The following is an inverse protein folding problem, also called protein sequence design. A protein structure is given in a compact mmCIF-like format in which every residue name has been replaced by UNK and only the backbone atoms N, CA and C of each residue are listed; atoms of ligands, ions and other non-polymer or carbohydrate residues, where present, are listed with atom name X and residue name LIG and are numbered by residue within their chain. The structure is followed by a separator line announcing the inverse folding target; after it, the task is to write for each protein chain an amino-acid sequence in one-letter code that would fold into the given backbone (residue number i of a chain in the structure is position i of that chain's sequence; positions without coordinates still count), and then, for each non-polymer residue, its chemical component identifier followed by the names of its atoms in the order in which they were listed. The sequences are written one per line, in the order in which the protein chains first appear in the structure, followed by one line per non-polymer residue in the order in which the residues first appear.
data_IF_443327689075
#
_entry.id   IF_443327689075
#
_cell.length_a   1.000
_cell.length_b   1.000
_cell.length_c   1.000
_cell.angle_alpha   90.00
_cell.angle_beta   90.00
_cell.angle_gamma   90.00
#
_symmetry.space_group_name_H-M   'P 1'
#
loop_
_entity.id
_entity.type
_entity.pdbx_description
1 polymer ?
#
# COMPACT_ATOMS: atom_id res chain seq x y z
N UNK A 1 -30.75 10.30 6.39
CA UNK A 1 -30.07 9.07 6.44
C UNK A 1 -29.89 8.44 4.75
N UNK A 2 -28.49 9.35 4.22
CA UNK A 2 -28.34 8.69 2.82
C UNK A 2 -27.37 7.83 2.73
N UNK A 3 -27.52 7.24 1.63
CA UNK A 3 -26.26 5.84 1.59
C UNK A 3 -25.42 6.82 0.26
N UNK A 4 -24.31 6.36 0.85
CA UNK A 4 -23.23 5.74 -0.56
C UNK A 4 -22.94 4.85 -1.38
N UNK A 5 -22.98 4.53 -2.46
CA UNK A 5 -23.09 3.82 -3.58
C UNK A 5 -21.18 3.74 -4.08
N UNK A 6 -20.82 2.67 -3.98
CA UNK A 6 -19.42 2.66 -4.40
C UNK A 6 -19.89 1.89 -5.67
N UNK A 7 -18.84 3.04 -7.13
CA UNK A 7 -19.14 2.79 -8.38
C UNK A 7 -17.85 2.23 -9.33
N UNK A 8 -16.79 1.42 -8.41
CA UNK A 8 -15.40 0.68 -9.23
C UNK A 8 -16.21 -0.33 -9.96
N UNK A 9 -16.98 -0.94 -9.93
CA UNK A 9 -17.13 -1.82 -10.75
C UNK A 9 -19.08 -2.01 -11.24
N UNK A 10 -19.59 -2.29 -12.36
CA UNK A 10 -20.22 -2.23 -13.18
C UNK A 10 -21.00 -3.97 -12.68
N UNK A 11 -22.35 -3.09 -12.34
CA UNK A 11 -23.39 -4.74 -11.78
C UNK A 11 -22.75 -5.12 -10.50
N UNK A 12 -21.63 -5.26 -9.68
CA UNK A 12 -21.54 -5.49 -8.39
C UNK A 12 -20.75 -4.10 -7.84
N UNK A 13 -21.09 -4.59 -6.21
CA UNK A 13 -20.72 -3.33 -5.57
C UNK A 13 -21.10 -3.18 -4.46
N UNK A 14 -20.82 -2.09 -3.30
CA UNK A 14 -21.06 -2.18 -1.92
C UNK A 14 -21.36 -0.56 -1.60
N UNK A 15 -22.23 -0.81 -0.63
CA UNK A 15 -23.19 0.16 0.39
C UNK A 15 -23.24 1.13 1.62
N UNK A 16 -22.76 2.19 1.93
CA UNK A 16 -22.62 2.63 2.93
C UNK A 16 -23.57 3.27 3.45
N UNK A 17 -24.16 3.47 4.67
CA UNK A 17 -24.58 3.81 5.36
C UNK A 17 -23.78 5.57 5.85
N UNK A 18 -24.54 6.54 5.21
CA UNK A 18 -23.93 8.04 5.43
C UNK A 18 -25.02 8.46 6.82
N UNK A 19 -24.30 8.33 7.95
CA UNK A 19 -24.75 8.76 9.17
C UNK A 19 -24.96 10.55 8.86
N UNK A 20 -23.35 10.85 8.56
CA UNK A 20 -22.71 12.51 8.31
C UNK A 20 -21.75 12.46 7.49
N UNK A 21 -22.39 13.52 6.16
CA UNK A 21 -21.15 13.92 5.68
C UNK A 21 -20.13 14.70 6.46
N UNK A 22 -19.04 14.96 6.67
CA UNK A 22 -17.85 15.51 7.18
C UNK A 22 -17.25 16.67 5.93
N UNK A 23 -16.53 15.96 5.16
CA UNK A 23 -16.68 16.74 4.46
C UNK A 23 -16.99 16.45 2.69
N UNK A 24 -17.02 17.29 1.88
CA UNK A 24 -17.20 16.69 0.35
C UNK A 24 -16.76 17.92 -0.56
N UNK A 25 -15.66 17.94 -1.80
CA UNK A 25 -15.22 18.57 -2.45
C UNK A 25 -15.40 18.38 -3.84
N UNK A 26 -16.11 18.36 -5.26
CA UNK A 26 -15.90 18.91 -6.19
C UNK A 26 -15.42 19.65 -7.06
N UNK A 27 -14.52 19.28 -7.70
CA UNK A 27 -13.67 20.11 -8.59
C UNK A 27 -13.67 19.20 -10.19
N UNK A 28 -13.46 19.85 -11.10
CA UNK A 28 -12.98 19.34 -12.59
C UNK A 28 -12.50 18.39 -12.78
N UNK A 29 -11.34 18.13 -11.87
CA UNK A 29 -11.02 16.47 -11.60
C UNK A 29 -10.88 15.80 -10.80
N UNK A 30 -11.67 15.61 -9.82
CA UNK A 30 -11.82 15.19 -8.30
C UNK A 30 -13.19 15.50 -7.73
N UNK A 31 -14.01 14.25 -7.54
CA UNK A 31 -14.71 14.47 -6.17
C UNK A 31 -14.54 13.59 -5.08
N UNK A 32 -14.24 14.24 -3.90
CA UNK A 32 -13.66 13.51 -2.33
C UNK A 32 -14.94 13.91 -1.79
N UNK A 33 -15.40 12.63 -1.09
CA UNK A 33 -15.99 12.84 0.01
C UNK A 33 -15.58 12.22 1.22
N UNK A 34 -15.98 13.02 2.60
CA UNK A 34 -15.44 12.10 3.82
C UNK A 34 -16.61 11.71 4.46
N UNK A 35 -17.62 10.89 5.31
CA UNK A 35 -18.40 10.85 6.12
C UNK A 35 -18.11 9.52 7.15
N UNK A 36 -18.71 9.90 7.90
CA UNK A 36 -19.44 8.50 8.86
C UNK A 36 -19.88 7.66 8.50
N UNK A 37 -20.03 6.54 9.02
CA UNK A 37 -20.55 5.08 8.88
C UNK A 37 -20.32 4.41 10.38
N UNK A 38 -21.89 3.85 10.66
CA UNK A 38 -21.97 3.11 12.14
C UNK A 38 -20.85 2.32 12.54
N UNK A 39 -20.34 1.27 11.09
CA UNK A 39 -19.30 0.07 11.57
C UNK A 39 -18.25 0.53 10.78
N UNK A 40 -17.89 1.07 9.55
CA UNK A 40 -16.81 1.34 9.06
C UNK A 40 -15.95 2.89 9.75
N UNK A 41 -16.48 3.01 10.49
CA UNK A 41 -15.83 4.36 11.07
C UNK A 41 -15.94 5.84 10.09
N UNK A 42 -14.83 6.49 10.28
CA UNK A 42 -15.08 7.37 9.03
C UNK A 42 -14.75 6.73 7.67
N UNK A 43 -15.07 6.99 6.12
CA UNK A 43 -14.99 6.92 5.11
C UNK A 43 -14.48 7.88 4.31
N UNK A 44 -13.51 7.91 3.66
CA UNK A 44 -13.17 8.62 2.51
C UNK A 44 -13.43 8.09 0.97
N UNK A 45 -13.96 8.79 -0.29
CA UNK A 45 -13.86 7.83 -1.29
C UNK A 45 -13.26 9.27 -2.13
N UNK A 46 -12.92 8.81 -3.51
CA UNK A 46 -12.76 9.42 -4.42
C UNK A 46 -13.26 9.25 -5.99
N UNK A 47 -13.98 10.01 -6.34
CA UNK A 47 -14.78 9.41 -7.78
C UNK A 47 -15.49 8.22 -7.56
N UNK A 48 -16.27 8.12 -6.55
CA UNK A 48 -17.01 7.05 -6.73
C UNK A 48 -16.37 6.11 -5.58
N UNK A 49 -15.03 5.56 -5.74
CA UNK A 49 -13.99 4.49 -5.36
C UNK A 49 -13.83 4.82 -3.99
N UNK A 50 -14.51 4.26 -2.77
CA UNK A 50 -13.75 3.96 -1.38
C UNK A 50 -12.14 3.41 -1.71
N UNK A 51 -11.77 4.83 -0.88
CA UNK A 51 -10.05 5.18 -0.78
C UNK A 51 -9.26 3.91 0.68
N UNK A 52 -10.22 4.69 1.85
CA UNK A 52 -9.61 4.11 3.13
C UNK A 52 -11.03 4.02 4.10
N UNK A 53 -11.12 3.25 5.42
CA UNK A 53 -11.99 2.95 6.16
C UNK A 53 -11.42 3.06 7.51
N UNK A 54 -11.41 3.70 9.00
CA UNK A 54 -10.93 3.43 9.91
C UNK A 54 -11.04 2.04 10.78
N UNK A 55 -12.46 1.29 10.52
CA UNK A 55 -12.37 0.40 10.97
C UNK A 55 -11.14 -0.72 10.41
N UNK A 56 -10.82 -0.80 9.15
CA UNK A 56 -10.37 -1.98 8.56
C UNK A 56 -8.89 -1.72 8.16
N UNK A 57 -8.07 -0.08 7.73
CA UNK A 57 -7.50 -0.04 7.41
C UNK A 57 -6.04 -0.15 7.64
N UNK A 58 -6.18 -0.90 9.08
CA UNK A 58 -4.79 -1.59 9.88
C UNK A 58 -4.83 -2.75 8.73
N UNK A 59 -5.72 -3.64 8.48
CA UNK A 59 -5.08 -4.54 7.71
C UNK A 59 -4.04 -4.05 6.32
N UNK A 60 -5.04 -3.09 5.57
CA UNK A 60 -3.80 -2.63 4.29
C UNK A 60 -2.48 -2.42 4.40
N UNK A 61 -2.49 -0.93 5.77
CA UNK A 61 -1.72 -0.63 6.60
C UNK A 61 -0.42 -1.46 6.86
N UNK A 62 -0.66 -2.25 7.84
CA UNK A 62 0.22 -3.45 8.27
C UNK A 62 0.58 -4.52 7.65
N UNK A 63 0.16 -4.90 6.32
CA UNK A 63 0.32 -5.58 5.39
C UNK A 63 1.50 -5.30 4.40
N UNK A 64 1.28 -4.01 4.53
CA UNK A 64 1.81 -3.11 2.97
C UNK A 64 3.45 -2.52 3.94
N UNK A 65 3.46 -2.37 4.94
CA UNK A 65 4.68 -2.03 5.67
C UNK A 65 5.53 -2.98 6.28
N UNK A 66 4.84 -4.20 7.54
CA UNK A 66 5.47 -5.18 8.19
C UNK A 66 5.98 -6.24 7.58
N UNK A 67 5.47 -6.41 6.25
CA UNK A 67 5.93 -7.74 5.33
C UNK A 67 7.55 -7.18 5.06
N UNK A 68 7.32 -6.21 3.98
CA UNK A 68 8.60 -5.66 3.98
C UNK A 68 9.65 -5.19 4.25
N UNK A 69 9.78 -4.90 5.73
CA UNK A 69 10.33 -4.46 6.65
C UNK A 69 11.23 -5.32 7.34
N UNK A 70 9.82 -6.30 7.89
CA UNK A 70 10.50 -7.36 8.53
C UNK A 70 10.93 -8.50 7.49
N UNK A 71 11.11 -8.42 6.47
CA UNK A 71 11.84 -9.42 5.76
C UNK A 71 13.28 -8.58 5.04
N UNK A 72 13.24 -7.74 4.75
CA UNK A 72 14.39 -6.50 4.90
C UNK A 72 15.48 -7.30 6.05
N UNK A 73 15.15 -6.98 7.00
CA UNK A 73 14.94 -7.13 8.38
C UNK A 73 16.30 -6.47 9.08
N UNK A 74 16.72 -5.22 8.43
CA UNK A 74 18.15 -4.18 8.38
C UNK A 74 17.82 -2.77 7.95
N UNK A 75 16.34 -2.74 7.43
CA UNK A 75 15.66 -1.47 6.53
C UNK A 75 15.94 0.01 7.45
N UNK A 76 16.52 1.05 6.86
CA UNK A 76 17.19 2.03 7.71
C UNK A 76 16.40 3.35 6.74
N UNK A 77 16.39 2.90 5.70
CA UNK A 77 15.73 4.08 5.01
C UNK A 77 14.46 3.90 3.72
N UNK A 78 13.40 4.71 4.44
CA UNK A 78 12.40 4.04 4.04
C UNK A 78 11.80 5.21 2.59
N UNK A 79 10.89 5.03 1.60
CA UNK A 79 10.38 5.86 0.41
C UNK A 79 8.73 5.25 0.60
N UNK A 80 8.00 6.27 0.96
CA UNK A 80 6.57 6.03 0.61
C UNK A 80 6.35 7.20 -0.72
N UNK A 81 5.85 6.65 -1.41
CA UNK A 81 4.88 6.82 -2.61
C UNK A 81 3.64 7.34 -2.63
N UNK A 82 2.55 8.57 -2.28
CA UNK A 82 1.04 8.45 -1.80
C UNK A 82 1.40 8.46 -0.47
N UNK A 83 -0.22 7.48 -0.29
CA UNK A 83 -0.53 7.39 1.51
C UNK A 83 -0.86 8.91 1.88
N UNK A 84 -1.15 9.76 1.54
CA UNK A 84 -1.72 10.90 2.10
C UNK A 84 -2.47 11.18 3.65
N UNK A 85 -3.36 9.47 3.53
CA UNK A 85 -3.89 9.51 5.50
C UNK A 85 -3.14 9.36 6.09
N UNK A 86 -1.78 8.82 6.10
CA UNK A 86 -0.56 8.87 6.87
C UNK A 86 -0.70 7.48 8.08
N UNK A 87 -1.73 6.71 6.88
CA UNK A 87 -1.48 5.66 7.77
C UNK A 87 -0.65 4.18 7.32
N UNK A 88 0.40 4.87 6.51
CA UNK A 88 1.40 3.80 5.99
C UNK A 88 2.81 4.93 6.98
N UNK A 89 2.61 5.88 6.85
CA UNK A 89 3.72 6.44 7.73
C UNK A 89 3.69 6.44 9.12
N UNK A 90 2.05 5.97 9.76
CA UNK A 90 1.95 5.26 10.70
C UNK A 90 2.89 4.38 11.38
N UNK A 91 2.54 3.32 9.89
CA UNK A 91 3.54 1.98 10.59
C UNK A 91 4.64 1.92 10.28
N UNK A 92 5.24 2.58 9.08
CA UNK A 92 6.78 2.80 8.98
C UNK A 92 7.01 3.19 10.41
N UNK A 93 6.96 4.09 10.88
CA UNK A 93 7.30 4.92 12.03
C UNK A 93 7.65 4.00 13.35
N UNK A 94 6.73 2.96 13.44
CA UNK A 94 6.77 2.07 14.34
C UNK A 94 8.02 1.18 14.82
N UNK A 95 8.95 0.68 13.45
CA UNK A 95 10.06 0.57 13.50
C UNK A 95 11.19 1.46 13.97
N UNK A 96 11.79 1.03 15.05
CA UNK A 96 12.80 2.05 15.27
C UNK A 96 14.18 2.05 14.74
N UNK A 97 14.05 1.14 13.66
CA UNK A 97 15.74 0.73 12.89
C UNK A 97 15.59 1.71 11.97
N UNK A 98 14.28 2.24 11.77
CA UNK A 98 14.38 3.09 10.26
C UNK A 98 14.70 4.39 10.68
N UNK A 99 15.50 5.10 10.03
CA UNK A 99 16.04 6.18 10.84
C UNK A 99 15.62 7.70 9.62
N UNK A 100 14.97 7.42 8.71
CA UNK A 100 14.77 8.21 7.31
C UNK A 100 13.68 8.04 6.77
N UNK A 101 12.56 8.31 6.78
CA UNK A 101 10.67 7.95 5.79
C UNK A 101 11.18 9.10 4.74
N UNK A 102 11.10 8.80 3.35
CA UNK A 102 10.60 9.90 2.76
C UNK A 102 9.54 9.62 2.51
N UNK A 103 8.08 10.51 2.49
CA UNK A 103 6.86 10.32 2.08
C UNK A 103 6.78 11.37 0.95
N UNK A 104 6.34 11.29 -0.38
CA UNK A 104 6.34 11.63 -1.51
C UNK A 104 4.44 11.96 -1.48
N UNK A 105 3.72 13.00 -1.69
CA UNK A 105 2.52 13.26 -1.96
C UNK A 105 2.53 13.75 -2.98
N UNK A 106 1.32 13.62 -4.17
CA UNK A 106 0.95 15.08 -4.90
C UNK A 106 0.48 16.05 -4.81
N UNK A 107 -0.65 15.65 -3.93
CA UNK A 107 -1.01 16.80 -3.33
C UNK A 107 -1.18 17.33 -2.25
N UNK A 108 -0.73 18.05 -1.40
CA UNK A 108 -0.75 18.52 0.08
C UNK A 108 -2.05 19.06 0.83
N UNK A 109 -2.80 19.23 -0.01
CA UNK A 109 -3.79 19.37 0.52
C UNK A 109 -4.70 18.37 0.94
N UNK A 110 -4.43 17.04 0.33
CA UNK A 110 -4.71 15.95 0.87
C UNK A 110 -4.20 15.49 1.67
N UNK A 111 -2.86 15.79 2.59
CA UNK A 111 -2.31 15.45 3.73
C UNK A 111 -3.19 16.35 4.80
N UNK A 112 -3.48 17.54 4.31
CA UNK A 112 -4.34 18.37 5.32
C UNK A 112 -5.40 18.07 5.82
N UNK A 113 -6.04 17.52 4.91
CA UNK A 113 -7.83 17.28 4.86
C UNK A 113 -7.47 15.74 5.59
N UNK A 114 -6.83 14.93 5.19
CA UNK A 114 -6.55 13.71 6.26
C UNK A 114 -6.44 13.76 7.66
N UNK A 115 -5.29 14.79 7.88
CA UNK A 115 -5.06 15.07 9.15
C UNK A 115 -6.38 15.65 9.95
N UNK A 116 -7.01 16.60 9.27
CA UNK A 116 -8.13 17.22 9.94
C UNK A 116 -9.26 16.25 9.74
N UNK A 117 -9.44 15.34 9.14
CA UNK A 117 -10.77 14.53 8.84
C UNK A 117 -10.59 13.20 8.90
N UNK A 118 -9.33 12.64 9.07
CA UNK A 118 -8.77 11.23 9.32
C UNK A 118 -8.05 10.96 10.14
N UNK A 119 -7.66 11.77 12.16
CA UNK A 119 -6.61 11.60 12.53
C UNK A 119 -6.43 10.45 12.94
N UNK A 120 -7.46 9.50 13.19
CA UNK A 120 -6.33 8.34 13.78
C UNK A 120 -6.29 7.08 12.60
N UNK A 121 -6.03 7.94 10.71
CA UNK A 121 -5.23 7.06 10.09
C UNK A 121 -4.06 7.49 10.55
N UNK A 122 -3.21 8.95 10.54
CA UNK A 122 -1.87 8.90 10.75
C UNK A 122 -1.68 8.98 12.44
N UNK A 123 -2.39 9.66 13.09
CA UNK A 123 -2.48 9.38 14.54
C UNK A 123 -1.25 10.33 15.34
N UNK A 124 -0.88 11.46 14.62
CA UNK A 124 0.23 12.44 14.92
C UNK A 124 1.51 11.52 14.12
N UNK A 125 1.34 10.83 13.15
CA UNK A 125 2.41 10.05 12.37
C UNK A 125 3.42 11.44 11.71
N UNK A 126 2.81 12.01 11.14
CA UNK A 126 3.27 13.42 10.57
C UNK A 126 4.49 14.11 11.34
N UNK A 127 4.08 14.02 12.86
CA UNK A 127 5.39 14.99 13.44
C UNK A 127 6.54 13.94 13.65
N UNK A 128 6.51 13.13 13.08
CA UNK A 128 7.97 12.10 13.43
C UNK A 128 8.93 12.73 13.03
N UNK A 129 9.91 12.66 13.36
CA UNK A 129 11.51 13.89 13.68
C UNK A 129 11.91 13.28 11.82
N UNK A 130 11.93 12.13 11.57
CA UNK A 130 12.47 11.01 10.63
C UNK A 130 11.91 11.23 8.77
N UNK A 131 10.65 12.19 9.22
CA UNK A 131 9.74 12.40 8.36
C UNK A 131 10.38 13.52 7.59
N UNK A 132 10.57 12.93 6.24
CA UNK A 132 10.46 13.78 5.18
C UNK A 132 9.26 13.90 4.04
N UNK A 133 8.53 14.99 4.11
CA UNK A 133 7.45 15.38 3.54
C UNK A 133 7.66 15.75 2.27
N UNK A 134 7.51 15.37 0.70
CA UNK A 134 7.94 15.73 -0.45
C UNK A 134 6.46 16.19 -1.24
N UNK A 135 5.98 17.40 -1.24
CA UNK A 135 5.30 17.40 -2.11
C UNK A 135 5.55 17.70 -3.69
N UNK A 136 5.17 16.38 -4.42
CA UNK A 136 5.51 15.72 -5.37
C UNK A 136 5.22 14.76 -6.47
N UNK A 137 4.81 14.63 -7.73
CA UNK A 137 4.75 13.74 -8.80
C UNK A 137 5.54 12.46 -8.56
N UNK A 138 5.18 11.48 -7.78
CA UNK A 138 5.92 9.96 -7.16
C UNK A 138 6.80 9.56 -8.54
N UNK A 139 6.35 9.56 -10.02
CA UNK A 139 7.56 9.30 -10.74
C UNK A 139 8.39 10.01 -10.77
N UNK A 140 8.30 11.89 -10.89
CA UNK A 140 9.05 12.90 -11.35
C UNK A 140 10.29 12.25 -10.10
N UNK A 141 9.25 12.20 -8.85
CA UNK A 141 11.23 11.96 -7.78
C UNK A 141 11.53 10.34 -7.70
N UNK A 142 10.94 9.88 -8.36
CA UNK A 142 12.07 8.64 -8.47
C UNK A 142 12.82 8.76 -9.82
N UNK A 143 12.26 9.19 -10.94
CA UNK A 143 12.88 9.48 -11.91
C UNK A 143 14.17 10.34 -11.61
N UNK A 144 13.86 11.81 -10.84
CA UNK A 144 15.31 12.71 -10.53
C UNK A 144 15.92 12.36 -9.38
N UNK A 145 15.45 11.40 -8.39
CA UNK A 145 16.65 11.38 -7.19
C UNK A 145 17.52 10.57 -7.41
N UNK A 146 18.49 10.80 -6.83
CA UNK A 146 19.99 10.07 -6.87
C UNK A 146 19.92 9.39 -5.29
N UNK A 147 18.96 9.30 -4.48
CA UNK A 147 18.52 8.49 -3.07
C UNK A 147 18.32 7.37 -3.18
N UNK A 148 18.77 6.64 -2.03
CA UNK A 148 18.18 4.96 -2.39
C UNK A 148 17.78 5.03 -0.91
N UNK A 149 17.20 3.90 -1.09
CA UNK A 149 15.96 3.19 -0.25
C UNK A 149 16.11 1.63 -0.18
N UNK A 150 15.89 0.96 1.01
CA UNK A 150 15.84 -0.03 1.38
C UNK A 150 14.41 -0.63 1.20
N UNK A 151 13.69 0.23 1.80
CA UNK A 151 12.30 -0.55 1.11
C UNK A 151 11.65 1.13 0.37
N UNK A 152 10.34 0.54 -0.42
CA UNK A 152 10.18 1.77 -1.10
C UNK A 152 8.73 0.78 -1.34
N UNK A 153 7.38 1.62 -0.79
CA UNK A 153 6.22 1.67 -0.16
C UNK A 153 5.82 2.11 -1.32
N UNK A 154 4.92 1.98 -2.62
CA UNK A 154 3.91 2.74 -3.52
C UNK A 154 2.46 1.80 -2.75
N UNK A 155 2.32 3.21 -2.39
CA UNK A 155 0.28 3.74 -1.90
C UNK A 155 -0.28 4.09 -2.73
N UNK A 156 -0.56 3.59 -3.97
CA UNK A 156 -1.22 4.79 -4.79
C UNK A 156 -2.96 4.07 -5.05
N UNK A 157 -3.61 5.00 -5.64
CA UNK A 157 -5.08 4.92 -6.26
C UNK A 157 -4.91 3.80 -6.83
N UNK A 158 -6.16 2.72 -7.32
CA UNK A 158 -6.17 1.74 -8.69
C UNK A 158 -5.83 3.28 -9.95
N UNK A 159 -5.13 2.61 -10.85
CA UNK A 159 -4.44 3.02 -12.40
C UNK A 159 -5.65 3.52 -13.27
N UNK A 160 -6.30 4.61 -12.45
CA UNK A 160 -7.46 5.22 -12.72
C UNK A 160 -6.63 6.74 -13.02
N UNK A 161 -6.87 7.64 -14.19
CA UNK A 161 -6.42 9.16 -14.26
C UNK A 161 -4.70 9.47 -13.95
N UNK A 162 -4.25 10.05 -13.10
CA UNK A 162 -2.84 10.78 -12.72
C UNK A 162 -2.20 9.42 -11.85
N UNK A 163 -2.78 8.57 -11.35
CA UNK A 163 -2.26 6.85 -10.70
C UNK A 163 -1.34 5.95 -11.90
N UNK A 164 -2.35 6.18 -12.97
CA UNK A 164 -1.99 5.33 -14.02
C UNK A 164 -0.20 4.94 -14.21
N UNK A 165 0.21 6.04 -14.07
CA UNK A 165 1.57 6.15 -14.53
C UNK A 165 2.62 5.46 -13.41
N UNK A 166 2.13 5.48 -12.17
CA UNK A 166 2.52 4.65 -10.99
C UNK A 166 2.73 3.22 -11.44
N UNK A 167 2.06 2.83 -12.44
CA UNK A 167 1.71 1.32 -12.46
C UNK A 167 2.50 1.01 -13.83
N UNK A 168 3.35 1.75 -14.74
CA UNK A 168 4.18 1.61 -15.65
C UNK A 168 5.16 0.91 -15.42
N UNK A 169 5.72 0.13 -16.63
CA UNK A 169 7.33 -0.35 -16.83
C UNK A 169 8.59 0.99 -16.04
N UNK A 170 8.11 1.99 -17.11
CA UNK A 170 9.38 3.10 -16.18
C UNK A 170 9.16 3.59 -14.62
N UNK A 171 7.98 3.44 -14.17
CA UNK A 171 7.80 3.41 -12.97
C UNK A 171 8.76 2.45 -12.05
N UNK A 172 8.21 0.96 -12.48
CA UNK A 172 9.08 0.45 -11.59
C UNK A 172 10.53 0.06 -12.43
N UNK A 173 10.88 0.52 -13.38
CA UNK A 173 12.36 0.40 -13.56
C UNK A 173 13.69 1.39 -12.76
N UNK A 174 12.52 2.68 -12.73
CA UNK A 174 12.77 4.04 -11.71
C UNK A 174 13.24 3.68 -10.08
N UNK A 175 12.12 2.87 -9.82
CA UNK A 175 11.91 2.33 -8.63
C UNK A 175 13.35 1.72 -8.14
N UNK A 176 13.33 0.35 -9.02
CA UNK A 176 14.12 -0.73 -9.41
C UNK A 176 15.57 0.00 -9.09
N UNK A 177 16.05 1.46 -9.57
CA UNK A 177 17.28 1.85 -9.64
C UNK A 177 17.38 2.75 -8.40
N UNK A 178 16.20 2.91 -7.82
CA UNK A 178 16.23 4.20 -6.01
C UNK A 178 16.37 2.80 -4.93
N UNK A 179 16.70 1.50 -5.20
CA UNK A 179 16.72 0.82 -4.57
C UNK A 179 18.24 0.26 -3.86
N UNK A 180 18.78 -0.09 -2.51
CA UNK A 180 19.57 -0.50 -2.36
C UNK A 180 19.88 -1.57 -2.60
N UNK A 181 21.10 -2.47 -2.56
CA UNK A 181 21.46 -3.85 -2.74
C UNK A 181 20.55 -4.45 -1.15
N UNK A 182 20.09 -5.75 -1.64
CA UNK A 182 19.27 -6.29 -0.82
C UNK A 182 17.79 -5.07 -0.94
N UNK A 183 17.21 -4.17 -1.15
CA UNK A 183 16.34 -3.44 -0.94
C UNK A 183 15.05 -4.64 -1.80
N UNK A 184 13.81 -3.48 -1.20
CA UNK A 184 12.10 -4.67 -2.02
C UNK A 184 11.63 -3.11 -2.10
N UNK A 185 11.02 -3.73 -3.20
CA UNK A 185 9.45 -2.55 -3.85
C UNK A 185 8.03 -3.26 -3.38
N UNK A 186 7.96 -2.72 -2.40
CA UNK A 186 5.97 -3.41 -2.43
C UNK A 186 4.67 -2.27 -3.25
N UNK A 187 3.94 -2.27 -3.61
CA UNK A 187 2.86 -2.15 -4.20
C UNK A 187 1.22 -2.47 -4.34
N UNK A 188 0.47 -1.75 -3.80
CA UNK A 188 -0.77 -1.88 -3.85
C UNK A 188 -1.16 -2.94 -5.47
N UNK A 189 -2.24 -3.97 -5.29
CA UNK A 189 -2.20 -4.23 -6.75
C UNK A 189 -3.65 -5.04 -7.11
N UNK A 190 -4.59 -4.26 -6.57
CA UNK A 190 -5.90 -4.49 -6.67
C UNK A 190 -6.46 -5.98 -6.15
N UNK A 191 -7.71 -5.91 -5.89
CA UNK A 191 -8.32 -7.01 -6.37
C UNK A 191 -8.28 -8.38 -7.14
N UNK A 192 -7.62 -9.25 -7.26
CA UNK A 192 -7.42 -10.17 -8.72
C UNK A 192 -8.38 -11.12 -9.14
N UNK A 193 -9.67 -11.47 -8.08
CA UNK A 193 -10.69 -12.02 -8.47
C UNK A 193 -11.91 -10.38 -9.40
N UNK A 194 -11.61 -9.66 -9.49
CA UNK A 194 -12.27 -8.53 -10.09
C UNK A 194 -11.84 -7.81 -11.10
N UNK A 195 -9.82 -7.66 -11.04
CA UNK A 195 -9.33 -6.93 -12.11
C UNK A 195 -8.17 -7.94 -11.86
N UNK A 196 -8.32 -8.98 -12.76
CA UNK A 196 -7.07 -10.14 -12.78
C UNK A 196 -5.97 -9.67 -13.96
N UNK A 197 -6.52 -8.65 -14.77
CA UNK A 197 -5.57 -8.14 -15.81
C UNK A 197 -4.53 -7.45 -15.37
N UNK A 198 -4.78 -6.77 -13.98
CA UNK A 198 -4.12 -5.55 -13.44
C UNK A 198 -2.88 -6.83 -12.82
N UNK A 199 -2.98 -7.81 -12.62
CA UNK A 199 -1.68 -8.81 -11.79
C UNK A 199 -1.00 -9.16 -12.89
N UNK A 200 -2.02 -9.36 -13.85
CA UNK A 200 -1.06 -9.78 -15.44
C UNK A 200 0.23 -8.93 -15.79
N UNK A 201 -0.15 -7.76 -15.57
CA UNK A 201 0.21 -6.51 -16.80
C UNK A 201 1.62 -5.94 -15.50
N UNK A 202 0.95 -6.41 -13.94
CA UNK A 202 2.45 -6.26 -13.15
C UNK A 202 3.43 -7.22 -12.90
N UNK A 203 2.78 -8.60 -13.30
CA UNK A 203 3.80 -9.23 -13.22
C UNK A 203 4.79 -9.42 -14.34
N UNK A 204 4.14 -8.93 -15.91
CA UNK A 204 4.68 -8.92 -16.87
C UNK A 204 5.97 -7.89 -16.72
N UNK A 205 5.57 -6.76 -16.13
CA UNK A 205 6.84 -5.59 -15.81
C UNK A 205 7.91 -6.07 -14.36
N UNK A 206 7.55 -7.12 -13.61
CA UNK A 206 8.17 -7.24 -12.74
C UNK A 206 9.19 -7.93 -13.16
N UNK A 207 8.91 -8.77 -14.14
CA UNK A 207 9.70 -10.63 -14.44
C UNK A 207 10.30 -9.80 -15.24
N UNK A 208 11.92 -10.31 -15.04
CA UNK A 208 13.64 -10.02 -15.19
C UNK A 208 13.79 -8.23 -14.67
N UNK A 209 13.35 -7.58 -13.97
CA UNK A 209 13.47 -6.24 -13.46
C UNK A 209 13.97 -6.74 -12.19
N UNK A 210 13.55 -7.26 -11.18
CA UNK A 210 13.76 -7.90 -10.19
C UNK A 210 14.46 -9.74 -9.95
N UNK A 211 14.75 -9.65 -9.11
CA UNK A 211 16.08 -10.90 -8.67
C UNK A 211 14.83 -12.03 -8.02
N UNK A 212 14.08 -11.42 -7.13
CA UNK A 212 12.91 -12.19 -6.48
C UNK A 212 11.48 -11.47 -6.70
N UNK A 213 10.77 -11.73 -7.40
CA UNK A 213 9.56 -11.10 -7.79
C UNK A 213 8.31 -11.93 -7.37
N UNK A 214 7.17 -11.73 -6.63
CA UNK A 214 5.90 -12.33 -6.75
C UNK A 214 4.96 -11.54 -5.78
N UNK A 215 3.49 -12.35 -6.00
CA UNK A 215 2.74 -11.26 -5.23
C UNK A 215 2.65 -11.77 -3.43
N UNK A 216 1.76 -10.87 -2.56
CA UNK A 216 1.56 -11.53 -1.25
C UNK A 216 0.02 -10.60 -1.50
N UNK A 217 -0.51 -11.52 -0.50
CA UNK A 217 -2.12 -11.10 -0.65
C UNK A 217 -2.47 -10.84 1.06
N UNK A 218 -3.81 -9.95 1.29
CA UNK A 218 -4.32 -10.35 2.60
C UNK A 218 -6.01 -9.31 2.02
N UNK A 219 -6.90 -10.34 2.90
CA UNK A 219 -8.46 -9.65 2.66
C UNK A 219 -8.88 -8.86 3.74
N UNK A 220 -9.05 -7.32 2.76
CA UNK A 220 -9.25 -5.96 3.44
C UNK A 220 -10.59 -6.52 3.11
N UNK A 221 -11.89 -5.76 4.07
CA UNK A 221 -13.34 -6.07 3.88
C UNK A 221 -13.58 -5.27 3.47
N UNK A 222 -13.22 -3.74 2.94
CA UNK A 222 -13.88 -2.69 2.62
C UNK A 222 -13.37 -2.92 1.06
N UNK A 223 -12.54 -3.65 0.66
CA UNK A 223 -11.95 -3.62 -0.65
C UNK A 223 -12.60 -5.03 -1.45
N UNK A 224 -13.70 -5.01 -1.61
CA UNK A 224 -14.24 -6.01 -2.58
C UNK A 224 -13.87 -6.61 -3.67
N UNK A 225 -14.13 -8.18 -3.29
CA UNK A 225 -13.90 -9.57 -4.28
C UNK A 225 -12.82 -10.29 -3.86
N UNK A 226 -12.81 -10.30 -2.52
CA UNK A 226 -11.77 -11.61 -1.71
C UNK A 226 -10.56 -10.63 -1.36
N UNK A 227 -9.40 -11.59 -1.57
CA UNK A 227 -8.60 -10.77 -0.87
C UNK A 227 -7.81 -10.16 -2.04
N UNK A 228 -7.00 -8.50 -1.79
CA UNK A 228 -6.05 -8.20 -2.90
C UNK A 228 -4.92 -8.61 -2.81
N UNK A 229 -4.66 -7.96 -3.85
CA UNK A 229 -3.07 -8.81 -3.95
C UNK A 229 -2.14 -7.13 -3.72
N UNK A 230 -0.30 -7.56 -3.21
CA UNK A 230 0.73 -6.38 -3.28
C UNK A 230 1.66 -7.26 -3.70
N UNK A 231 2.15 -6.61 -4.87
CA UNK A 231 3.13 -6.59 -5.66
C UNK A 231 4.44 -6.92 -4.61
N UNK A 232 5.25 -7.64 -5.26
CA UNK A 232 6.43 -8.00 -4.02
C UNK A 232 8.09 -7.92 -5.44
N UNK A 233 8.81 -6.90 -5.31
CA UNK A 233 9.82 -7.05 -6.06
C UNK A 233 11.15 -6.82 -5.27
N UNK A 234 11.98 -7.45 -4.83
CA UNK A 234 13.59 -7.87 -4.36
C UNK A 234 14.30 -7.91 -5.29
N UNK A 235 15.73 -7.00 -5.17
CA UNK A 235 17.34 -7.10 -5.74
C UNK A 235 17.77 -8.20 -5.26
N UNK A 236 17.77 -8.65 -4.16
CA UNK A 236 17.99 -10.59 -3.69
C UNK A 236 17.34 -11.45 -4.00
N UNK A 237 17.17 -12.95 -4.27
CA UNK A 237 16.89 -13.81 -4.59
C UNK A 237 15.91 -14.15 -3.51
N UNK A 238 16.39 -13.98 -2.48
CA UNK A 238 15.65 -15.11 -1.22
C UNK A 238 14.76 -13.73 0.30
N UNK A 239 15.11 -13.04 -0.64
CA UNK A 239 14.06 -11.64 0.33
C UNK A 239 12.56 -11.92 0.74
N UNK A 240 12.11 -13.39 0.10
CA UNK A 240 10.85 -13.66 0.49
C UNK A 240 10.83 -14.79 1.27
N UNK A 241 11.89 -15.67 1.15
CA UNK A 241 12.37 -17.10 1.94
C UNK A 241 12.73 -16.72 3.32
N UNK A 242 12.38 -15.61 4.07
CA UNK A 242 12.58 -15.51 5.44
C UNK A 242 12.18 -16.64 6.29
N UNK A 243 12.64 -18.03 6.94
CA UNK A 243 11.82 -18.55 8.01
C UNK A 243 11.44 -18.13 9.11
N UNK A 244 10.04 -18.62 9.13
CA UNK A 244 9.03 -17.89 10.20
C UNK A 244 9.80 -17.74 11.66
N UNK A 245 11.22 -18.75 11.97
CA UNK A 245 12.06 -18.40 13.30
C UNK A 245 12.36 -17.24 13.56
N UNK A 246 12.42 -16.79 12.06
CA UNK A 246 13.88 -15.42 11.83
C UNK A 246 12.57 -14.01 12.08
N UNK A 247 11.25 -14.49 11.27
CA UNK A 247 10.11 -13.53 11.32
C UNK A 247 9.53 -13.63 12.68
N UNK A 248 9.66 -14.04 13.41
CA UNK A 248 8.92 -14.47 14.98
C UNK A 248 10.18 -13.21 15.81
N UNK A 249 11.56 -14.14 15.49
CA UNK A 249 12.78 -13.48 16.31
C UNK A 249 12.58 -11.37 15.92
N UNK A 250 12.66 -11.32 15.18
CA UNK A 250 12.26 -9.94 14.23
C UNK A 250 11.49 -9.11 14.83
N UNK A 251 10.15 -9.87 14.53
CA UNK A 251 8.56 -9.16 15.21
C UNK A 251 8.72 -8.73 16.58
N UNK A 252 9.01 -10.20 17.63
CA UNK A 252 9.26 -9.86 19.04
C UNK A 252 10.32 -8.47 19.35
N UNK A 253 11.51 -9.33 18.28
CA UNK A 253 12.72 -8.10 18.97
C UNK A 253 11.83 -6.26 18.46
N UNK A 254 11.20 -6.19 17.57
CA UNK A 254 10.77 -4.96 17.15
C UNK A 254 9.49 -3.91 18.17
N UNK A 255 9.18 -5.00 19.51
CA UNK A 255 8.35 -4.40 20.03
C UNK A 255 7.28 -4.00 19.46
N UNK A 256 6.85 -3.97 17.84
CA UNK A 256 5.54 -3.88 17.63
C UNK A 256 4.35 -4.05 18.04
N UNK A 257 3.39 -3.55 18.47
CA UNK A 257 2.20 -4.30 18.43
C UNK A 257 0.66 -3.87 17.03
N UNK A 258 0.31 -5.07 16.45
CA UNK A 258 -0.13 -5.33 15.32
C UNK A 258 -1.27 -5.58 15.48
N UNK A 259 -2.80 -5.10 14.77
CA UNK A 259 -3.91 -6.08 15.31
C UNK A 259 -4.08 -7.50 13.74
N UNK A 260 -3.46 -7.24 12.86
CA UNK A 260 -3.52 -8.46 11.73
C UNK A 260 -2.64 -9.16 11.65
N UNK A 261 -1.40 -7.97 10.97
CA UNK A 261 0.16 -8.57 11.01
C UNK A 261 0.53 -9.61 12.51
N UNK A 262 1.19 -10.75 11.71
CA UNK A 262 1.84 -11.51 13.02
C UNK A 262 2.84 -12.07 11.92
N UNK A 263 3.79 -12.87 12.33
CA UNK A 263 5.13 -13.99 11.43
C UNK A 263 4.15 -15.21 10.76
N UNK A 264 3.21 -15.76 11.01
CA UNK A 264 2.56 -16.43 10.43
C UNK A 264 1.76 -16.15 9.33
N UNK A 265 1.23 -15.16 9.18
CA UNK A 265 0.41 -14.18 8.67
C UNK A 265 1.16 -13.71 7.31
N UNK A 266 2.08 -12.97 7.66
CA UNK A 266 3.59 -12.79 6.94
C UNK A 266 3.70 -14.28 6.06
N UNK A 267 4.28 -15.24 6.85
CA UNK A 267 4.66 -16.42 5.48
C UNK A 267 3.30 -16.79 5.14
N UNK A 268 2.45 -16.63 5.62
CA UNK A 268 0.90 -17.53 4.51
C UNK A 268 0.53 -16.55 3.13
N UNK A 269 0.60 -14.98 3.73
CA UNK A 269 0.64 -14.31 2.24
C UNK A 269 1.14 -14.83 1.11
N UNK A 270 2.12 -15.05 0.89
CA UNK A 270 2.47 -15.46 -0.12
C UNK A 270 1.90 -16.64 -0.99
N UNK A 271 1.51 -17.24 -0.19
CA UNK A 271 0.59 -18.56 -0.86
C UNK A 271 -0.97 -18.08 -2.11
N UNK A 272 -0.56 -17.83 -2.99
CA UNK A 272 -1.13 -17.32 -3.70
C UNK A 272 -2.14 -18.57 -4.22
N UNK A 273 -3.39 -18.17 -4.84
CA UNK A 273 -4.45 -18.64 -5.18
C UNK A 273 -4.03 -19.52 -6.35
N UNK A 274 -4.55 -20.54 -6.91
CA UNK A 274 -4.23 -21.19 -8.24
C UNK A 274 -4.41 -20.63 -9.64
N UNK A 275 -5.79 -19.79 -9.45
CA UNK A 275 -6.18 -19.05 -10.82
C UNK A 275 -4.80 -17.52 -10.55
N UNK A 276 -4.23 -17.15 -9.55
CA UNK A 276 -3.67 -16.36 -9.90
C UNK A 276 -2.22 -16.82 -10.19
N UNK A 277 -1.73 -17.67 -9.43
CA UNK A 277 -0.47 -18.44 -10.12
C UNK A 277 -0.59 -18.57 -11.46
N UNK A 278 -1.45 -19.20 -12.01
CA UNK A 278 -1.69 -19.78 -13.53
C UNK A 278 -1.92 -17.85 -14.29
N UNK A 279 -2.82 -17.44 -14.19
CA UNK A 279 -2.17 -15.76 -14.26
C UNK A 279 -1.15 -15.03 -14.92
N UNK A 280 -0.53 -15.23 -13.56
CA UNK A 280 1.05 -14.54 -13.91
C UNK A 280 2.27 -15.64 -14.27
N UNK A 281 2.19 -17.07 -14.90
CA UNK A 281 2.30 -17.91 -15.11
C UNK A 281 3.48 -18.46 -14.41
N UNK A 282 3.68 -18.51 -13.03
CA UNK A 282 4.01 -19.43 -11.99
C UNK A 282 3.49 -20.77 -11.83
N UNK A 283 4.29 -21.91 -11.77
CA UNK A 283 3.37 -23.18 -11.18
C UNK A 283 3.55 -23.19 -9.92
N UNK A 284 4.10 -22.12 -9.13
CA UNK A 284 3.73 -22.36 -7.33
C UNK A 284 4.17 -21.28 -7.05
N UNK A 285 4.03 -21.33 -5.78
CA UNK A 285 4.43 -20.07 -4.80
C UNK A 285 5.89 -19.67 -4.25
N UNK A 286 6.35 -20.80 -4.96
CA UNK A 286 8.55 -21.19 -5.03
C UNK A 286 8.91 -19.83 -5.54
#
# INVERSE_FOLDING_TARGET
MSDYQETLYEGYGQRFRMDKLLHEVRTEHQHLVIFENPRMGRVMALDGVIQTTEADEFIYHEMLTHVPILAHGAARRVLIIGGGDGGMLREVRKHKGVESITMVEIDGTVVEMCKEFLPNHSRGAYDDPRLNLVIDDGMRFVASTEEKFDVIISDSTDPIGPGEVLFSENFYQACRRCLNEGGILVTQNGTPFMQLGEVQTTAGRMNGLFADWHFYQAAVPTYIGGSMTFAWGATHPESRKVSLETLRQRFAGSGIVTRYYNPEIHLGAFALPQYVLQAIGKPSND
#
